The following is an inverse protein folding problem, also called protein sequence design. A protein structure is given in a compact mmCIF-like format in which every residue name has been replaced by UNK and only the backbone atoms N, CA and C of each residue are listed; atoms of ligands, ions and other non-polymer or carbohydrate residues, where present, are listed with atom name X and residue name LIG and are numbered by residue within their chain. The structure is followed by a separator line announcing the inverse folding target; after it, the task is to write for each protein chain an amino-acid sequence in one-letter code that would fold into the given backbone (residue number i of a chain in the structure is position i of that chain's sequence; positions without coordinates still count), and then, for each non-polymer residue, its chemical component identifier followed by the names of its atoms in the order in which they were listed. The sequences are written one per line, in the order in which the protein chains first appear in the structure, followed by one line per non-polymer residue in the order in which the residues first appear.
data_IF_917723068901
#
_entry.id   IF_917723068901
#
_cell.length_a   1.000
_cell.length_b   1.000
_cell.length_c   1.000
_cell.angle_alpha   90.00
_cell.angle_beta   90.00
_cell.angle_gamma   90.00
#
_symmetry.space_group_name_H-M   'P 1'
#
loop_
_entity.id
_entity.type
_entity.pdbx_description
1 polymer ?
#
# COMPACT_ATOMS: atom_id res chain seq x y z
N UNK A 1 29.41 -2.44 -1.17
CA UNK A 1 28.52 -3.32 -1.94
C UNK A 1 27.05 -2.97 -1.19
N UNK A 2 26.15 -2.18 -1.86
CA UNK A 2 24.66 -2.29 -1.25
C UNK A 2 23.79 -3.27 -1.99
N UNK A 3 22.73 -3.06 -1.13
CA UNK A 3 21.43 -3.95 -1.27
C UNK A 3 20.92 -3.53 -2.69
N UNK A 4 21.12 -2.55 -3.37
CA UNK A 4 20.49 -1.65 -4.67
C UNK A 4 21.57 -2.52 -5.63
N UNK A 5 23.09 -2.56 -5.45
CA UNK A 5 23.68 -2.85 -6.27
C UNK A 5 23.68 -4.31 -6.49
N UNK A 6 23.40 -4.98 -5.66
CA UNK A 6 22.77 -6.60 -5.87
C UNK A 6 21.59 -7.02 -6.54
N UNK A 7 20.63 -6.46 -6.21
CA UNK A 7 19.45 -6.28 -6.72
C UNK A 7 19.51 -5.86 -8.09
N UNK A 8 20.13 -4.88 -8.25
CA UNK A 8 20.61 -4.03 -9.63
C UNK A 8 20.52 -5.06 -10.94
N UNK A 9 22.04 -5.86 -10.70
CA UNK A 9 22.44 -7.13 -11.20
C UNK A 9 22.23 -8.29 -11.52
N UNK A 10 20.80 -8.47 -11.20
CA UNK A 10 20.15 -10.03 -11.45
C UNK A 10 19.59 -9.78 -12.28
N UNK A 11 19.94 -10.87 -13.51
CA UNK A 11 18.75 -10.89 -14.65
C UNK A 11 18.34 -11.97 -14.23
N UNK A 12 16.89 -12.03 -14.73
CA UNK A 12 15.72 -12.76 -14.47
C UNK A 12 14.65 -13.00 -13.53
N UNK A 13 13.51 -13.08 -13.92
CA UNK A 13 12.61 -12.79 -13.15
C UNK A 13 12.46 -14.09 -11.99
N UNK A 14 12.89 -15.03 -12.37
CA UNK A 14 13.24 -16.11 -10.98
C UNK A 14 13.55 -15.69 -9.58
N UNK A 15 14.65 -14.46 -9.97
CA UNK A 15 15.59 -14.62 -8.74
C UNK A 15 14.99 -13.61 -7.87
N UNK A 16 13.82 -12.50 -8.35
CA UNK A 16 13.17 -12.12 -7.36
C UNK A 16 11.85 -12.64 -6.53
N UNK A 17 11.68 -13.46 -6.84
CA UNK A 17 10.86 -14.47 -6.42
C UNK A 17 12.02 -15.43 -5.24
N UNK A 18 12.80 -15.89 -5.81
CA UNK A 18 13.32 -16.93 -4.79
C UNK A 18 14.10 -15.60 -3.43
N UNK A 19 14.46 -14.51 -4.35
CA UNK A 19 14.72 -13.57 -2.73
C UNK A 19 13.80 -12.92 -1.57
N UNK A 20 12.39 -12.49 -2.68
CA UNK A 20 11.52 -12.47 -1.98
C UNK A 20 11.02 -13.69 -0.53
N UNK A 21 10.99 -14.85 -1.33
CA UNK A 21 10.78 -16.27 -0.83
C UNK A 21 11.46 -16.54 0.64
N UNK A 22 13.01 -16.24 0.18
CA UNK A 22 13.97 -16.64 1.52
C UNK A 22 13.63 -15.26 2.15
N UNK A 23 13.29 -14.47 2.09
CA UNK A 23 13.38 -12.99 2.75
C UNK A 23 12.30 -13.54 4.00
N UNK A 24 11.08 -13.69 2.97
CA UNK A 24 9.29 -14.00 3.58
C UNK A 24 9.84 -15.45 4.91
N UNK A 25 10.03 -16.20 5.02
CA UNK A 25 10.32 -17.00 5.60
C UNK A 25 11.33 -16.71 6.96
N UNK A 26 12.52 -16.27 7.01
CA UNK A 26 13.29 -14.92 7.73
C UNK A 26 12.58 -14.30 8.30
N UNK A 27 11.97 -13.69 8.11
CA UNK A 27 10.94 -12.64 8.57
C UNK A 27 9.16 -13.08 9.61
N UNK A 28 8.86 -13.86 8.99
CA UNK A 28 7.74 -15.04 9.35
C UNK A 28 7.91 -14.77 10.89
N UNK A 29 8.73 -14.98 11.51
CA UNK A 29 9.51 -15.61 12.49
C UNK A 29 10.01 -14.14 13.40
N UNK A 30 10.07 -12.76 12.91
CA UNK A 30 10.59 -11.63 13.45
C UNK A 30 8.98 -11.10 13.66
N UNK A 31 9.07 -10.03 15.22
CA UNK A 31 8.11 -9.21 15.70
C UNK A 31 8.14 -8.50 14.65
N UNK A 32 6.51 -7.51 14.58
CA UNK A 32 6.69 -6.51 13.53
C UNK A 32 6.93 -5.16 13.55
N UNK A 33 8.05 -4.67 14.62
CA UNK A 33 9.07 -3.89 14.64
C UNK A 33 10.05 -4.20 13.64
N UNK A 34 10.99 -5.55 13.44
CA UNK A 34 11.71 -6.18 13.15
C UNK A 34 11.21 -6.34 11.25
N UNK A 35 9.95 -6.85 10.53
CA UNK A 35 9.72 -6.67 9.74
C UNK A 35 9.92 -5.67 9.35
N UNK A 36 8.97 -4.15 9.64
CA UNK A 36 8.69 -2.81 9.23
C UNK A 36 10.39 -2.69 8.93
N UNK A 37 11.32 -2.94 9.81
CA UNK A 37 13.00 -2.61 9.88
C UNK A 37 13.41 -2.83 8.71
N UNK A 38 13.26 -4.05 8.09
CA UNK A 38 13.49 -5.24 6.82
C UNK A 38 12.82 -4.36 6.06
N UNK A 39 11.61 -4.08 5.82
CA UNK A 39 11.16 -3.46 4.80
C UNK A 39 11.27 -2.67 4.09
N UNK A 40 11.81 -1.35 5.30
CA UNK A 40 12.51 0.01 5.25
C UNK A 40 13.73 0.28 4.73
N UNK A 41 14.42 -0.77 5.18
CA UNK A 41 15.67 -0.84 4.09
C UNK A 41 15.50 -1.61 2.75
N UNK A 42 14.72 -2.11 2.06
CA UNK A 42 14.36 -2.64 0.60
C UNK A 42 13.80 -1.56 -0.08
N UNK A 43 12.60 -0.73 0.76
CA UNK A 43 11.54 0.14 -0.15
C UNK A 43 12.31 1.33 -0.59
N UNK A 44 13.45 1.76 0.23
CA UNK A 44 14.48 2.72 -0.46
C UNK A 44 15.13 3.22 -1.60
N UNK A 45 14.76 1.80 -2.27
CA UNK A 45 15.55 1.04 -3.63
C UNK A 45 15.17 1.16 -4.59
N UNK A 46 15.75 1.57 -5.69
CA UNK A 46 14.97 1.15 -7.18
C UNK A 46 14.24 0.37 -6.97
N UNK A 47 13.07 0.57 -8.63
CA UNK A 47 11.54 -0.57 -8.97
C UNK A 47 11.80 -1.63 -8.73
N UNK A 48 12.56 -2.13 -8.83
CA UNK A 48 12.81 -3.71 -8.93
C UNK A 48 12.79 -3.82 -6.92
N UNK A 49 13.76 -3.36 -6.40
CA UNK A 49 13.81 -3.81 -4.72
C UNK A 49 12.87 -3.24 -3.94
N UNK A 50 12.13 -2.24 -4.77
CA UNK A 50 10.54 -1.76 -4.49
C UNK A 50 9.57 -2.47 -4.29
N UNK A 51 9.83 -2.76 -5.57
CA UNK A 51 8.73 -4.46 -6.13
C UNK A 51 8.95 -5.85 -5.09
N UNK A 52 10.22 -6.06 -4.88
CA UNK A 52 10.47 -7.01 -3.89
C UNK A 52 10.01 -6.93 -2.52
N UNK A 53 10.15 -5.56 -1.79
CA UNK A 53 9.23 -5.09 -0.68
C UNK A 53 8.16 -4.85 -0.60
N UNK A 54 7.80 -4.46 -1.71
CA UNK A 54 5.81 -4.78 -1.82
C UNK A 54 4.84 -6.21 -1.74
N UNK A 55 5.81 -7.36 -2.59
CA UNK A 55 5.42 -8.97 -2.60
C UNK A 55 5.70 -9.22 -1.17
N UNK A 56 7.21 -8.83 -0.47
CA UNK A 56 7.40 -9.27 0.29
C UNK A 56 6.22 -8.75 1.89
N UNK A 57 6.12 -7.58 1.96
CA UNK A 57 5.42 -6.79 2.83
C UNK A 57 3.90 -7.18 2.50
N UNK A 58 3.25 -7.59 1.62
CA UNK A 58 2.02 -8.53 1.25
C UNK A 58 1.84 -9.46 1.93
N UNK A 59 2.55 -10.67 1.52
CA UNK A 59 3.43 -11.85 2.71
C UNK A 59 3.01 -11.94 3.76
N UNK A 60 3.98 -10.95 4.10
CA UNK A 60 3.70 -10.52 5.70
C UNK A 60 2.57 -10.64 6.31
N UNK A 61 1.59 -9.66 5.66
CA UNK A 61 0.34 -9.20 6.09
C UNK A 61 -0.68 -9.98 5.92
N UNK A 62 -0.63 -11.05 4.89
CA UNK A 62 -1.36 -12.29 4.62
C UNK A 62 -1.03 -13.47 4.92
N UNK A 63 0.19 -13.57 5.46
CA UNK A 63 0.59 -15.07 5.81
C UNK A 63 1.02 -15.95 4.85
N UNK A 64 0.74 -15.34 4.13
CA UNK A 64 0.23 -16.41 2.36
C UNK A 64 2.36 -16.38 2.05
N UNK A 65 2.60 -17.65 2.04
CA UNK A 65 3.66 -18.16 1.71
C UNK A 65 4.35 -18.23 0.29
N UNK A 66 2.90 -18.56 -0.63
CA UNK A 66 2.42 -18.32 -2.12
C UNK A 66 2.93 -17.07 -2.88
N UNK A 67 4.48 -17.32 -2.87
CA UNK A 67 4.48 -16.25 -3.67
C UNK A 67 4.04 -16.29 -5.62
N UNK A 68 3.63 -17.20 -5.56
CA UNK A 68 2.99 -18.51 -7.16
C UNK A 68 2.66 -17.05 -7.98
N UNK A 69 2.02 -15.89 -7.70
CA UNK A 69 1.33 -14.77 -8.28
C UNK A 69 2.55 -13.56 -9.00
N UNK A 70 3.61 -13.65 -8.25
CA UNK A 70 4.68 -12.93 -8.02
C UNK A 70 5.18 -13.43 -9.78
N UNK A 71 4.98 -12.28 -10.56
CA UNK A 71 5.59 -12.59 -12.29
C UNK A 71 5.98 -10.88 -12.39
N UNK A 72 6.33 -10.88 -13.27
CA UNK A 72 7.41 -9.33 -13.95
C UNK A 72 6.52 -8.25 -14.20
N UNK A 73 5.86 -7.68 -13.65
CA UNK A 73 5.34 -6.39 -13.29
C UNK A 73 4.06 -6.64 -12.42
N UNK A 74 3.25 -7.18 -12.21
CA UNK A 74 2.12 -8.38 -11.40
C UNK A 74 2.19 -7.25 -9.94
N UNK A 75 1.34 -6.66 -10.11
CA UNK A 75 0.69 -6.37 -8.81
C UNK A 75 -0.01 -7.17 -7.23
N UNK A 76 0.62 -6.94 -6.44
CA UNK A 76 -0.46 -7.86 -5.15
C UNK A 76 -1.99 -7.59 -5.67
N UNK A 77 -2.56 -8.73 -4.90
CA UNK A 77 -3.83 -8.21 -4.75
C UNK A 77 -4.51 -7.83 -3.76
N UNK A 78 -4.88 -6.71 -4.11
CA UNK A 78 -5.55 -5.90 -3.07
C UNK A 78 -7.22 -6.35 -2.06
N UNK A 79 -7.42 -7.40 -2.61
CA UNK A 79 -8.85 -8.12 -1.62
C UNK A 79 -8.47 -8.55 -0.34
N UNK A 80 -6.69 -8.84 -0.21
CA UNK A 80 -6.42 -9.15 0.90
C UNK A 80 -6.28 -8.41 1.69
N UNK A 81 -5.74 -7.13 1.54
CA UNK A 81 -5.09 -5.96 2.16
C UNK A 81 -7.05 -5.53 2.92
N UNK A 82 -7.92 -5.22 1.79
CA UNK A 82 -9.20 -5.03 2.33
C UNK A 82 -10.03 -5.66 3.39
N UNK A 83 -9.82 -7.01 3.08
CA UNK A 83 -10.14 -8.07 4.32
C UNK A 83 -9.72 -7.60 5.55
N UNK A 84 -8.62 -7.90 5.50
CA UNK A 84 -7.25 -7.15 6.71
C UNK A 84 -7.63 -6.00 7.74
N UNK A 85 -8.30 -4.99 6.81
CA UNK A 85 -8.71 -3.57 6.90
C UNK A 85 -10.42 -3.23 7.94
N UNK A 86 -10.67 -4.80 7.19
CA UNK A 86 -12.03 -4.57 7.68
C UNK A 86 -12.52 -5.91 8.06
N UNK A 87 -12.04 -6.21 8.90
CA UNK A 87 -12.10 -7.26 9.80
C UNK A 87 -13.59 -7.68 10.37
N UNK A 88 -13.69 -8.93 10.56
CA UNK A 88 -15.34 -9.25 11.03
C UNK A 88 -15.38 -8.71 13.01
N UNK A 89 -16.46 -8.45 13.39
CA UNK A 89 -16.44 -7.51 14.70
C UNK A 89 -16.17 -8.89 15.94
N UNK A 90 -14.70 -8.67 16.31
CA UNK A 90 -14.39 -9.69 17.69
C UNK A 90 -14.27 -11.11 17.10
N UNK A 91 -13.46 -11.12 15.39
CA UNK A 91 -12.69 -11.98 15.36
C UNK A 91 -11.36 -11.98 15.92
N UNK A 92 -11.10 -10.59 16.19
CA UNK A 92 -9.23 -10.49 16.83
C UNK A 92 -8.51 -10.12 16.09
N UNK A 93 -8.87 -9.85 14.75
CA UNK A 93 -8.22 -9.44 13.84
C UNK A 93 -7.38 -8.33 14.30
N UNK A 94 -5.96 -8.29 13.42
CA UNK A 94 -5.07 -7.29 13.81
C UNK A 94 -5.97 -5.61 13.98
N UNK A 95 -6.89 -5.33 12.98
CA UNK A 95 -7.65 -4.20 12.97
C UNK A 95 -8.70 -4.21 13.55
N UNK A 96 -9.27 -5.09 14.45
CA UNK A 96 -10.16 -5.60 15.07
C UNK A 96 -10.67 -4.30 16.25
N UNK A 97 -10.16 -3.23 16.27
CA UNK A 97 -10.05 -1.99 16.74
C UNK A 97 -11.39 -1.71 18.05
N UNK A 98 -12.31 -2.05 17.36
CA UNK A 98 -13.69 -1.57 18.38
C UNK A 98 -14.00 -2.84 19.08
N UNK A 99 -13.80 -4.13 18.98
CA UNK A 99 -13.77 -5.26 20.10
C UNK A 99 -13.51 -5.20 21.56
N UNK A 100 -12.22 -4.76 20.96
CA UNK A 100 -11.28 -4.97 22.12
C UNK A 100 -10.37 -3.87 22.54
N UNK A 101 -10.93 -2.24 22.42
CA UNK A 101 -9.55 -1.22 22.29
C UNK A 101 -8.40 -1.38 23.49
N UNK A 102 -8.86 -1.67 24.62
CA UNK A 102 -8.31 -2.38 25.65
C UNK A 102 -6.68 -3.58 25.24
N UNK A 103 -6.90 -4.04 24.62
CA UNK A 103 -6.10 -5.24 24.17
C UNK A 103 -4.98 -5.14 22.60
N UNK A 104 -5.46 -3.58 22.00
CA UNK A 104 -5.08 -3.36 20.92
C UNK A 104 -3.74 -2.97 21.46
N UNK A 105 -2.74 -3.59 20.78
CA UNK A 105 -1.22 -3.24 20.80
C UNK A 105 -0.87 -1.97 19.76
N UNK A 106 -1.07 -0.54 19.87
CA UNK A 106 -1.45 0.53 19.43
C UNK A 106 0.31 0.99 18.69
N UNK A 107 1.46 0.41 19.72
CA UNK A 107 2.78 0.24 18.99
C UNK A 107 3.14 -0.63 18.20
N UNK A 108 3.12 -1.74 17.68
CA UNK A 108 2.54 -2.93 16.94
C UNK A 108 2.11 -2.59 15.86
N UNK A 109 0.54 -1.56 16.24
CA UNK A 109 -0.12 -1.72 14.98
C UNK A 109 0.33 -0.50 14.03
N UNK A 110 1.37 0.40 14.64
CA UNK A 110 2.27 1.59 14.13
C UNK A 110 2.77 0.55 13.07
N UNK A 111 3.63 -0.51 13.47
CA UNK A 111 4.78 -1.09 12.33
C UNK A 111 3.80 -1.69 11.54
N UNK A 112 2.37 -2.20 11.63
CA UNK A 112 1.83 -3.01 10.71
C UNK A 112 1.29 -1.72 9.79
N UNK A 113 1.10 -0.97 10.14
CA UNK A 113 0.45 0.97 9.06
C UNK A 113 2.11 0.91 7.89
N UNK A 114 3.15 0.80 8.95
CA UNK A 114 4.39 1.15 7.89
C UNK A 114 4.22 -0.01 7.30
N UNK A 115 3.97 -1.50 7.60
CA UNK A 115 4.31 -2.75 6.63
C UNK A 115 3.17 -2.29 5.34
N UNK A 116 2.02 -2.19 5.71
CA UNK A 116 0.76 -1.58 4.44
C UNK A 116 1.38 -0.75 3.59
N UNK A 117 1.90 0.40 3.96
CA UNK A 117 2.50 1.63 3.04
C UNK A 117 3.68 0.89 2.60
N UNK A 118 4.27 0.30 2.94
CA UNK A 118 5.32 -0.76 1.82
C UNK A 118 4.42 -1.62 0.51
N UNK A 119 3.47 -2.09 1.18
CA UNK A 119 2.55 -2.76 0.15
C UNK A 119 1.77 -1.74 -0.91
N UNK A 120 1.39 -0.62 -0.16
CA UNK A 120 0.86 0.67 -1.03
C UNK A 120 1.71 1.05 -1.92
N UNK A 121 2.71 0.96 -1.99
CA UNK A 121 4.04 1.58 -2.59
C UNK A 121 3.34 2.19 -4.17
N UNK A 122 3.17 1.27 -4.60
CA UNK A 122 2.98 1.38 -6.40
C UNK A 122 1.55 1.73 -6.51
N UNK A 123 0.98 2.70 -6.16
CA UNK A 123 -0.64 2.71 -6.02
C UNK A 123 -0.83 3.58 -7.21
N UNK A 124 0.25 4.35 -8.32
CA UNK A 124 -0.32 4.96 -9.57
C UNK A 124 -0.29 3.36 -10.48
N UNK A 125 -0.27 2.81 -10.37
CA UNK A 125 -0.17 1.45 -11.01
C UNK A 125 -1.05 0.75 -10.78
N UNK A 126 -1.68 0.37 -9.32
CA UNK A 126 -2.98 0.01 -9.37
C UNK A 126 -3.90 0.71 -9.79
N UNK A 127 -4.12 2.24 -10.11
CA UNK A 127 -5.24 3.09 -10.57
C UNK A 127 -4.71 3.27 -12.40
N UNK A 128 -3.93 2.61 -12.99
CA UNK A 128 -3.53 2.33 -14.07
C UNK A 128 -4.27 1.21 -14.51
N UNK A 129 -3.99 0.24 -14.05
CA UNK A 129 -4.36 -1.25 -14.01
C UNK A 129 -5.97 -1.33 -13.80
N UNK A 130 -6.53 -0.48 -12.88
CA UNK A 130 -7.76 -0.14 -13.11
C UNK A 130 -8.64 0.50 -14.04
N UNK A 131 -7.64 1.67 -14.21
CA UNK A 131 -8.57 2.29 -15.85
C UNK A 131 -8.41 1.59 -16.81
N UNK A 132 -7.35 0.18 -17.10
CA UNK A 132 -7.17 -0.57 -18.42
C UNK A 132 -8.08 -1.39 -18.14
N UNK A 133 -8.66 -2.30 -16.93
CA UNK A 133 -9.58 -2.67 -17.12
C UNK A 133 -11.43 -1.86 -16.84
N UNK A 134 -11.66 -1.02 -16.42
CA UNK A 134 -12.80 -0.01 -16.45
C UNK A 134 -13.10 0.88 -17.93
N UNK A 135 -12.02 1.16 -18.22
CA UNK A 135 -12.14 2.28 -19.04
C UNK A 135 -11.93 3.37 -18.77
N UNK A 136 -11.68 4.79 -19.63
CA UNK A 136 -11.39 5.92 -19.40
C UNK A 136 -12.36 6.73 -18.90
N UNK A 137 -12.58 6.98 -17.90
CA UNK A 137 -13.86 7.87 -16.99
C UNK A 137 -14.25 7.25 -15.91
N UNK A 138 -13.93 5.79 -15.39
CA UNK A 138 -13.87 5.02 -14.26
C UNK A 138 -13.62 6.01 -12.65
N UNK A 139 -12.96 6.90 -13.24
CA UNK A 139 -11.77 7.34 -11.58
C UNK A 139 -12.38 8.87 -11.92
N UNK A 140 -13.36 9.45 -12.91
CA UNK A 140 -14.09 10.46 -12.06
C UNK A 140 -15.80 10.59 -12.01
N UNK A 141 -15.80 10.67 -10.57
CA UNK A 141 -17.32 10.20 -9.77
C UNK A 141 -18.07 11.75 -9.77
N UNK A 142 -18.71 12.01 -10.42
CA UNK A 142 -19.73 13.16 -11.13
C UNK A 142 -21.12 12.72 -10.76
N UNK A 143 -21.43 11.30 -10.09
CA UNK A 143 -23.11 11.70 -9.49
C UNK A 143 -22.90 9.87 -8.20
N UNK A 144 -23.23 10.40 -7.40
CA UNK A 144 -23.43 9.28 -6.21
C UNK A 144 -24.58 8.14 -6.55
N UNK A 145 -25.17 8.15 -7.55
CA UNK A 145 -26.35 7.13 -7.70
C UNK A 145 -25.51 5.97 -8.25
N UNK A 146 -24.36 5.93 -9.15
CA UNK A 146 -23.24 5.36 -9.85
C UNK A 146 -21.65 4.48 -9.20
N UNK A 147 -21.88 5.40 -8.28
CA UNK A 147 -20.35 4.86 -7.34
C UNK A 147 -20.32 4.07 -6.32
N UNK A 148 -21.52 3.36 -5.39
CA UNK A 148 -21.42 2.26 -5.38
C UNK A 148 -21.13 0.85 -5.93
N UNK A 149 -21.42 0.99 -7.34
CA UNK A 149 -21.39 -0.22 -8.41
C UNK A 149 -19.95 -0.45 -9.06
N UNK A 150 -19.17 0.74 -9.09
CA UNK A 150 -17.96 0.56 -9.40
C UNK A 150 -16.36 1.14 -8.45
N UNK A 151 -16.86 0.90 -7.44
CA UNK A 151 -15.78 1.34 -6.18
C UNK A 151 -14.76 0.54 -6.73
N UNK A 152 -13.55 1.22 -7.25
CA UNK A 152 -12.26 0.39 -7.35
C UNK A 152 -11.49 -0.18 -6.16
N UNK A 153 -10.50 -1.14 -5.89
CA UNK A 153 -10.03 -1.82 -5.23
C UNK A 153 -9.33 -0.73 -3.80
N UNK A 154 -8.35 0.22 -4.47
CA UNK A 154 -8.14 1.61 -4.24
C UNK A 154 -8.75 2.01 -3.38
N UNK A 155 -10.10 2.60 -3.80
CA UNK A 155 -10.97 2.91 -2.86
C UNK A 155 -11.59 2.56 -1.82
N UNK A 156 -12.14 1.26 -1.70
CA UNK A 156 -12.08 -0.19 -0.95
C UNK A 156 -11.32 0.81 0.02
N UNK A 157 -9.85 0.40 -0.27
CA UNK A 157 -8.42 0.50 0.97
C UNK A 157 -8.71 1.71 1.42
N UNK A 158 -9.05 2.52 0.67
CA UNK A 158 -9.15 4.34 1.33
C UNK A 158 -10.27 4.26 2.28
N UNK A 159 -11.29 3.86 2.13
CA UNK A 159 -12.42 3.54 2.94
C UNK A 159 -12.56 2.86 4.35
N UNK A 160 -11.65 1.29 3.97
CA UNK A 160 -11.63 0.77 5.27
C UNK A 160 -10.29 1.45 6.49
N UNK A 161 -9.55 2.15 5.69
CA UNK A 161 -8.85 3.30 6.59
C UNK A 161 -9.26 4.16 6.90
N UNK A 162 -9.99 4.63 6.52
CA UNK A 162 -11.36 5.88 7.14
C UNK A 162 -11.90 5.27 8.16
N UNK A 163 -12.49 4.19 7.82
CA UNK A 163 -13.29 3.69 8.87
C UNK A 163 -12.27 2.85 10.57
N UNK A 164 -10.94 2.65 10.22
CA UNK A 164 -10.19 2.35 11.43
C UNK A 164 -9.62 3.47 11.85
N UNK A 165 -9.36 4.72 11.73
CA UNK A 165 -9.16 6.00 11.70
C UNK A 165 -10.02 6.42 12.51
N UNK A 166 -11.13 6.25 12.30
CA UNK A 166 -12.56 7.57 12.95
C UNK A 166 -12.50 6.24 14.58
N UNK A 167 -12.66 4.99 14.64
CA UNK A 167 -12.80 4.09 15.24
C UNK A 167 -11.22 4.39 16.56
N UNK A 168 -10.43 4.90 16.40
CA UNK A 168 -9.20 5.25 17.31
C UNK A 168 -10.00 6.63 17.97
N UNK A 169 -9.89 5.96 18.96
CA UNK A 169 -10.02 7.59 20.00
C UNK A 169 -8.61 7.87 20.97
N UNK A 170 -8.70 9.19 20.78
CA UNK A 170 -7.58 9.64 21.05
C UNK A 170 -7.33 11.09 22.04
N UNK A 171 -8.34 10.60 22.83
CA UNK A 171 -9.02 11.71 23.83
C UNK A 171 -8.12 11.27 24.80
N UNK A 172 -7.27 12.41 25.20
CA UNK A 172 -6.23 13.09 25.91
C UNK A 172 -5.54 12.74 25.91
N UNK A 173 -3.71 13.57 26.48
CA UNK A 173 -2.18 13.56 25.81
C UNK A 173 -1.36 12.09 26.58
N UNK A 174 -2.20 10.99 27.70
CA UNK A 174 -2.08 9.60 27.64
C UNK A 174 -2.21 9.19 27.31
N UNK A 175 -2.45 8.69 25.92
CA UNK A 175 -2.36 7.82 24.90
C UNK A 175 -1.83 8.31 23.64
N UNK A 176 -0.32 8.76 23.41
CA UNK A 176 0.43 8.70 22.75
C UNK A 176 0.69 7.82 21.89
N UNK A 177 0.61 6.77 21.99
CA UNK A 177 0.76 5.56 20.72
C UNK A 177 -0.82 5.74 20.14
N UNK A 178 -1.63 6.28 20.61
CA UNK A 178 -2.92 5.85 19.86
C UNK A 178 -2.96 6.90 18.49
N UNK A 179 -2.10 8.55 19.43
CA UNK A 179 -2.38 9.17 17.98
C UNK A 179 -1.02 8.83 17.38
N UNK A 180 -0.23 8.92 17.47
CA UNK A 180 0.86 7.95 16.52
C UNK A 180 0.51 7.34 15.81
N UNK A 181 -0.63 6.15 16.04
CA UNK A 181 -1.03 5.23 15.09
C UNK A 181 -2.47 6.16 13.85
N UNK A 182 -2.83 6.68 14.86
CA UNK A 182 -3.83 7.44 13.86
C UNK A 182 -3.86 8.52 13.09
N UNK A 183 -2.49 9.04 13.29
CA UNK A 183 -1.50 9.89 12.35
C UNK A 183 -0.92 9.11 11.44
N UNK A 184 -0.13 7.95 11.91
CA UNK A 184 0.44 7.00 10.39
C UNK A 184 -0.96 6.82 9.66
N UNK A 185 -1.93 6.64 10.21
CA UNK A 185 -3.00 5.78 9.27
C UNK A 185 -3.48 6.89 8.43
N UNK A 186 -3.82 8.30 8.77
CA UNK A 186 -4.04 8.98 7.98
C UNK A 186 -3.17 9.65 7.44
N UNK A 187 -1.70 9.50 7.43
CA UNK A 187 -0.77 9.68 6.17
C UNK A 187 -0.97 8.84 5.34
N UNK A 188 -1.26 7.46 5.76
CA UNK A 188 -1.70 6.45 4.51
C UNK A 188 -2.64 6.97 4.07
N UNK A 189 -3.69 7.20 4.50
CA UNK A 189 -4.92 7.32 3.34
C UNK A 189 -4.77 8.72 2.81
N UNK A 190 -3.93 9.34 3.24
CA UNK A 190 -3.99 10.88 2.40
C UNK A 190 -3.29 10.41 1.17
N UNK A 191 -2.04 10.16 1.43
CA UNK A 191 -0.86 9.63 0.41
C UNK A 191 -2.08 8.48 -0.37
N UNK A 192 -2.36 7.53 -0.68
CA UNK A 192 -3.19 6.60 -1.12
C UNK A 192 -4.08 7.30 -2.19
N UNK A 193 -5.07 8.27 -1.73
CA UNK A 193 -6.21 9.05 -1.96
C UNK A 193 -5.04 9.99 -3.06
N UNK A 194 -4.40 10.87 -2.80
CA UNK A 194 -3.80 11.74 -4.04
C UNK A 194 -2.94 11.09 -4.53
N UNK A 195 -2.24 10.06 -4.33
CA UNK A 195 -1.32 9.13 -5.67
C UNK A 195 -2.47 8.98 -6.71
N UNK A 196 -3.21 8.18 -5.98
CA UNK A 196 -4.61 7.92 -6.80
C UNK A 196 -5.03 9.01 -7.81
N UNK A 197 -5.47 10.11 -7.16
CA UNK A 197 -5.99 11.55 -7.64
C UNK A 197 -4.94 12.00 -9.09
N UNK A 198 -3.64 11.79 -8.72
CA UNK A 198 -2.53 12.37 -9.35
C UNK A 198 -2.51 11.46 -10.55
N UNK A 199 -2.77 9.81 -10.81
CA UNK A 199 -2.56 9.26 -11.44
C UNK A 199 -3.84 8.89 -12.40
N UNK A 200 -4.83 9.41 -11.92
CA UNK A 200 -6.26 9.79 -12.70
C UNK A 200 -5.90 11.37 -13.84
N UNK A 201 -5.20 12.07 -13.32
CA UNK A 201 -5.34 13.05 -14.12
C UNK A 201 -4.19 13.25 -14.97
N UNK A 202 -3.39 12.61 -14.98
CA UNK A 202 -1.63 12.39 -15.88
C UNK A 202 -2.47 12.52 -17.79
N UNK A 203 -3.41 11.79 -17.68
CA UNK A 203 -3.62 11.55 -19.21
C UNK A 203 -4.37 12.53 -19.93
N UNK A 204 -4.97 13.25 -18.76
CA UNK A 204 -5.84 14.32 -19.94
C UNK A 204 -5.44 15.86 -20.19
N UNK A 205 -4.11 15.95 -20.01
CA UNK A 205 -2.83 16.77 -20.10
C UNK A 205 -1.97 16.19 -21.21
N UNK A 206 -2.85 16.28 -22.34
CA UNK A 206 -1.45 16.64 -23.70
C UNK A 206 -0.64 17.89 -23.42
N UNK A 207 0.07 18.09 -22.22
CA UNK A 207 0.19 19.55 -21.67
C UNK A 207 1.48 20.01 -23.18
N UNK A 208 1.49 20.90 -23.94
CA UNK A 208 2.66 21.02 -23.96
C UNK A 208 4.27 20.83 -23.41
N UNK A 209 4.73 20.20 -23.74
CA UNK A 209 5.67 19.83 -23.72
C UNK A 209 6.61 21.47 -23.16
N UNK A 210 7.66 21.36 -22.13
CA UNK A 210 8.39 22.76 -21.38
C UNK A 210 9.40 23.41 -22.80
N UNK A 211 9.44 22.42 -23.97
CA UNK A 211 10.03 23.05 -24.99
C UNK A 211 9.32 23.88 -26.06
N UNK A 212 7.59 23.44 -26.21
CA UNK A 212 6.54 24.25 -26.32
C UNK A 212 6.46 25.74 -26.18
N UNK A 213 7.00 25.84 -24.63
CA UNK A 213 6.92 27.26 -23.97
C UNK A 213 8.11 27.90 -24.37
N UNK A 214 9.37 27.41 -25.25
CA UNK A 214 10.77 27.90 -25.28
C UNK A 214 11.02 27.99 -26.81
N UNK A 215 9.91 27.45 -27.61
CA UNK A 215 10.18 27.52 -28.87
C UNK A 215 9.77 28.86 -29.68
N UNK A 216 11.03 29.34 -30.36
CA UNK A 216 10.87 30.85 -30.83
C UNK A 216 9.24 30.58 -32.06
N UNK A 217 9.13 31.82 -31.69
CA UNK A 217 7.47 32.08 -32.55
C UNK A 217 8.41 32.57 -33.93
N UNK A 218 8.14 32.21 -34.96
CA UNK A 218 8.34 32.56 -36.28
C UNK A 218 7.04 33.33 -37.33
#
# INVERSE_FOLDING_TARGET
MSVHEICAGLKGDGTEREICGTILRFAKGLMPINQALILSILSGGSGRVTYIAMWLAHGLLTHDDSLAPMHAGALPPLASIIALLSPTPGSGGLFDILTRPELVDYENLGYYLEIISVALSRVPEYASQFKADHGPGAGVLDSPSKAAAKMGDLEKVENAMISIHDKIVDTRAAHLERSRAKAALQRLQLRVRYQRMAAGRSEKRGGKKIGDFFAPKI
#
